data_IF_775493999612
#
_entry.id   IF_775493999612
#
_cell.length_a   1.000
_cell.length_b   1.000
_cell.length_c   1.000
_cell.angle_alpha   90.00
_cell.angle_beta   90.00
_cell.angle_gamma   90.00
#
_symmetry.space_group_name_H-M   'P 1'
#
loop_
_entity.id
_entity.type
_entity.pdbx_description
1 polymer ?
#
# COMPACT_ATOMS: atom_id res chain seq x y z
N UNK A 1 -4.13 -20.01 -9.07
CA UNK A 1 -4.70 -19.05 -10.62
C UNK A 1 -3.36 -17.89 -10.92
N UNK A 2 -2.74 -17.81 -12.13
CA UNK A 2 -1.07 -17.73 -12.02
C UNK A 2 -2.65 -16.07 -12.86
N UNK A 3 -2.01 -15.02 -11.98
CA UNK A 3 -2.79 -13.86 -11.78
C UNK A 3 -1.77 -13.14 -12.82
N UNK A 4 -2.29 -13.21 -14.10
CA UNK A 4 -2.05 -12.31 -15.63
C UNK A 4 -1.51 -10.77 -15.04
N UNK A 5 -0.52 -10.53 -15.28
CA UNK A 5 0.44 -9.26 -15.15
C UNK A 5 -0.56 -8.20 -15.92
N UNK A 6 -1.16 -7.07 -15.94
CA UNK A 6 -1.88 -6.09 -16.58
C UNK A 6 -0.85 -5.73 -17.50
N UNK A 7 -0.95 -6.26 -18.82
CA UNK A 7 0.02 -5.67 -20.26
C UNK A 7 -0.51 -4.39 -20.53
N UNK A 8 -0.63 -3.39 -19.44
CA UNK A 8 -0.26 -1.97 -19.38
C UNK A 8 1.27 -1.25 -19.32
N UNK A 9 1.54 -0.63 -21.07
CA UNK A 9 2.36 -0.47 -21.42
C UNK A 9 3.40 0.96 -20.27
N UNK A 10 2.38 1.35 -19.59
CA UNK A 10 2.71 2.07 -18.54
C UNK A 10 3.85 1.46 -17.55
N UNK A 11 4.77 1.35 -17.21
CA UNK A 11 5.83 1.28 -16.77
C UNK A 11 6.58 2.03 -15.70
N UNK A 12 5.37 3.25 -15.44
CA UNK A 12 5.88 3.64 -14.16
C UNK A 12 5.89 3.36 -12.88
N UNK A 13 6.95 3.43 -12.08
CA UNK A 13 7.37 2.89 -10.65
C UNK A 13 6.51 4.13 -9.39
N UNK A 14 5.78 3.62 -8.28
CA UNK A 14 5.39 4.50 -7.25
C UNK A 14 5.69 3.42 -6.34
N UNK A 15 6.11 4.42 -5.08
CA UNK A 15 5.86 3.99 -3.96
C UNK A 15 4.17 3.88 -3.14
N UNK A 16 4.07 3.15 -2.54
CA UNK A 16 2.55 3.49 -1.64
C UNK A 16 3.40 3.06 -0.07
N UNK A 17 2.77 4.33 0.31
CA UNK A 17 3.34 4.43 1.87
C UNK A 17 1.75 4.16 2.61
N UNK A 18 1.90 3.41 3.65
CA UNK A 18 0.48 3.77 4.69
C UNK A 18 0.60 3.36 6.39
N UNK A 19 -0.76 3.90 6.96
CA UNK A 19 -0.37 3.61 8.54
C UNK A 19 -1.24 2.69 9.06
N UNK A 20 -1.15 1.88 9.38
CA UNK A 20 -2.37 0.32 9.85
C UNK A 20 -2.00 0.05 11.14
N UNK A 21 -2.69 -0.13 12.02
CA UNK A 21 -2.94 -0.82 13.55
C UNK A 21 -2.03 -2.47 13.13
N UNK A 22 -1.34 -2.32 13.95
CA UNK A 22 -0.66 -4.14 13.44
C UNK A 22 -1.99 -5.21 13.46
N UNK A 23 -2.79 -5.15 13.76
CA UNK A 23 -4.26 -5.99 14.05
C UNK A 23 -4.39 -6.36 12.53
N UNK A 24 -4.57 -4.85 11.49
CA UNK A 24 -4.56 -4.96 10.48
C UNK A 24 -4.45 -5.08 9.30
N UNK A 25 -2.85 -5.23 9.15
CA UNK A 25 -1.87 -5.23 8.48
C UNK A 25 -1.68 -6.38 7.29
N UNK A 26 -1.99 -7.43 7.80
CA UNK A 26 -2.42 -8.50 6.74
C UNK A 26 -3.49 -8.73 5.95
N UNK A 27 -4.69 -8.13 6.34
CA UNK A 27 -5.67 -7.84 5.88
C UNK A 27 -5.50 -6.74 4.72
N UNK A 28 -4.94 -5.42 5.27
CA UNK A 28 -4.54 -4.47 4.42
C UNK A 28 -3.67 -4.95 2.90
N UNK A 29 -2.95 -5.77 3.34
CA UNK A 29 -2.04 -6.25 2.53
C UNK A 29 -2.39 -7.30 1.34
N UNK A 30 -3.40 -8.07 1.70
CA UNK A 30 -3.77 -9.27 1.04
C UNK A 30 -4.60 -8.43 0.15
N UNK A 31 -5.88 -7.10 0.36
CA UNK A 31 -6.17 -6.60 -0.04
C UNK A 31 -5.65 -5.65 -1.64
N UNK A 32 -4.11 -5.16 -1.01
CA UNK A 32 -3.59 -4.73 -2.45
C UNK A 32 -2.78 -5.39 -3.22
N UNK A 33 -2.51 -6.52 -2.68
CA UNK A 33 -1.40 -7.31 -3.44
C UNK A 33 -2.90 -8.35 -4.21
N UNK A 34 -3.61 -8.24 -4.32
CA UNK A 34 -4.91 -8.82 -5.52
C UNK A 34 -5.36 -7.72 -6.29
N UNK A 35 -4.35 -6.57 -6.70
CA UNK A 35 -4.72 -5.55 -7.61
C UNK A 35 -3.16 -6.03 -8.33
N UNK A 36 -2.15 -6.99 -8.34
CA UNK A 36 -1.17 -6.44 -8.69
C UNK A 36 -0.07 -5.43 -8.16
N UNK A 37 -0.02 -5.07 -7.48
CA UNK A 37 0.69 -4.09 -6.35
C UNK A 37 1.40 -5.33 -5.64
N UNK A 38 2.47 -4.52 -5.19
CA UNK A 38 3.57 -5.53 -4.51
C UNK A 38 4.36 -6.58 -5.48
N UNK A 39 4.27 -6.64 -6.64
CA UNK A 39 5.07 -7.19 -7.66
C UNK A 39 6.33 -6.55 -8.67
N UNK A 40 7.44 -6.92 -7.86
CA UNK A 40 8.66 -6.33 -8.33
C UNK A 40 8.90 -6.50 -9.68
N UNK A 41 9.26 -5.50 -10.66
CA UNK A 41 9.73 -5.98 -11.97
C UNK A 41 11.02 -6.52 -12.40
N UNK A 42 11.94 -7.47 -13.18
CA UNK A 42 12.95 -7.68 -13.06
C UNK A 42 13.79 -6.92 -13.79
N UNK A 43 15.02 -6.94 -13.51
CA UNK A 43 15.95 -5.73 -13.77
C UNK A 43 15.88 -5.34 -15.43
N UNK A 44 16.08 -4.19 -15.95
CA UNK A 44 16.06 -4.35 -17.48
C UNK A 44 17.49 -4.97 -18.23
N UNK A 45 16.83 -5.34 -19.32
CA UNK A 45 17.82 -6.09 -20.27
C UNK A 45 18.57 -7.28 -19.77
N UNK A 46 18.09 -8.28 -18.18
CA UNK A 46 18.04 -9.32 -18.56
C UNK A 46 17.36 -10.41 -18.30
N UNK A 47 16.24 -10.41 -18.51
CA UNK A 47 15.14 -11.61 -18.85
C UNK A 47 14.15 -11.04 -20.41
N UNK A 48 13.82 -11.83 -20.75
CA UNK A 48 12.72 -11.91 -22.03
C UNK A 48 11.31 -10.95 -21.46
N UNK A 49 10.93 -10.60 -21.86
CA UNK A 49 9.94 -8.94 -21.70
C UNK A 49 8.19 -10.01 -21.07
N UNK A 50 8.21 -11.34 -21.67
CA UNK A 50 7.18 -11.94 -21.11
C UNK A 50 7.79 -13.01 -19.58
N UNK A 51 8.76 -12.64 -18.99
CA UNK A 51 9.43 -13.48 -17.99
C UNK A 51 8.43 -13.50 -16.57
N UNK A 52 8.27 -14.69 -16.28
CA UNK A 52 7.33 -14.33 -14.77
C UNK A 52 8.10 -12.90 -14.22
N UNK A 53 7.77 -12.61 -12.94
CA UNK A 53 8.37 -12.02 -12.12
C UNK A 53 8.62 -12.47 -10.52
N UNK A 54 10.21 -12.12 -10.16
CA UNK A 54 10.36 -13.03 -9.24
C UNK A 54 10.13 -12.86 -8.16
N UNK A 55 9.58 -11.81 -7.74
CA UNK A 55 9.13 -11.11 -6.34
C UNK A 55 7.59 -10.56 -6.82
N UNK A 56 6.60 -11.46 -6.09
CA UNK A 56 5.07 -10.92 -5.48
C UNK A 56 4.91 -10.56 -3.93
N UNK A 57 3.71 -10.02 -3.76
CA UNK A 57 3.35 -9.87 -2.55
C UNK A 57 4.63 -8.97 -1.79
N UNK A 58 5.12 -8.40 -2.50
CA UNK A 58 6.14 -7.60 -1.67
C UNK A 58 5.81 -6.23 -1.11
N UNK A 59 6.45 -6.20 0.28
CA UNK A 59 6.07 -5.10 1.21
C UNK A 59 7.13 -5.39 2.26
N UNK A 60 7.69 -3.62 2.67
CA UNK A 60 8.60 -3.26 4.24
C UNK A 60 7.72 -3.00 5.33
N UNK A 61 7.53 -3.70 6.31
CA UNK A 61 6.90 -3.32 7.43
C UNK A 61 7.56 -2.75 8.62
N UNK A 62 7.30 -1.24 8.74
CA UNK A 62 8.36 -1.08 10.07
C UNK A 62 7.05 -0.49 11.15
N UNK A 63 7.59 -0.94 12.41
CA UNK A 63 6.38 -0.23 13.72
C UNK A 63 7.17 1.10 14.36
N UNK A 64 6.10 1.66 14.39
CA UNK A 64 6.09 3.08 14.99
C UNK A 64 5.09 3.39 16.00
N UNK A 65 4.69 4.48 16.17
CA UNK A 65 3.89 5.60 17.20
C UNK A 65 3.14 6.37 16.14
N UNK A 66 1.85 6.33 15.93
CA UNK A 66 1.23 7.12 15.43
C UNK A 66 0.43 8.43 16.37
N UNK A 67 0.43 9.52 16.41
CA UNK A 67 -0.60 10.50 17.43
C UNK A 67 -1.11 11.31 16.62
N UNK A 68 -2.60 11.48 17.15
CA UNK A 68 -3.42 12.34 16.75
C UNK A 68 -4.41 12.71 17.74
N UNK A 69 -5.48 13.57 17.55
CA UNK A 69 -6.34 14.30 18.10
C UNK A 69 -7.53 14.17 17.84
N UNK A 70 -8.74 13.41 17.16
CA UNK A 70 -10.08 13.49 16.90
C UNK A 70 -10.43 14.25 17.16
N UNK A 71 -11.04 15.62 15.95
CA UNK A 71 -12.01 16.30 16.19
C UNK A 71 -13.32 15.75 16.38
N UNK A 72 -14.53 16.70 16.86
CA UNK A 72 -15.71 16.45 17.34
C UNK A 72 -16.70 15.74 15.76
N UNK A 73 -16.39 16.10 14.49
CA UNK A 73 -16.51 15.62 13.45
C UNK A 73 -15.84 14.32 12.95
N UNK A 74 -14.72 13.48 13.82
CA UNK A 74 -14.58 12.65 13.41
C UNK A 74 -15.11 11.80 14.10
N UNK A 75 -15.19 10.16 13.21
CA UNK A 75 -15.64 8.53 13.89
C UNK A 75 -14.50 7.79 13.84
N UNK A 76 -13.74 8.24 15.01
CA UNK A 76 -12.58 7.54 15.08
C UNK A 76 -12.44 5.91 15.39
N UNK A 77 -11.88 5.15 14.68
CA UNK A 77 -11.86 3.94 15.03
C UNK A 77 -11.01 3.68 16.21
N UNK A 78 -10.17 4.52 17.12
CA UNK A 78 -9.44 4.38 18.20
C UNK A 78 -9.47 5.82 18.88
N UNK A 79 -9.86 5.71 20.18
CA UNK A 79 -9.69 7.25 20.95
C UNK A 79 -11.01 7.76 20.79
N UNK A 80 -11.04 9.20 21.22
CA UNK A 80 -12.12 9.90 21.63
C UNK A 80 -12.07 11.07 21.05
N UNK A 81 -13.13 12.05 20.70
CA UNK A 81 -13.19 13.39 20.39
C UNK A 81 -12.47 14.35 20.95
N UNK A 82 -11.70 15.00 20.99
CA UNK A 82 -10.95 16.06 21.99
C UNK A 82 -9.28 15.87 22.79
N UNK A 83 -9.32 14.34 22.85
CA UNK A 83 -8.27 13.83 23.47
C UNK A 83 -6.97 13.34 22.58
N UNK A 84 -6.23 13.47 23.22
CA UNK A 84 -4.46 13.45 22.62
C UNK A 84 -4.78 11.72 22.57
N UNK A 85 -4.63 11.33 21.39
CA UNK A 85 -4.52 9.80 21.39
C UNK A 85 -2.86 9.34 20.98
N UNK A 86 -2.41 8.05 21.22
CA UNK A 86 -1.21 7.71 20.92
C UNK A 86 -1.03 6.36 20.71
N UNK A 87 -1.02 5.89 19.43
CA UNK A 87 -0.98 4.29 19.05
C UNK A 87 0.24 3.79 18.52
N UNK A 88 -0.12 2.65 18.51
CA UNK A 88 1.14 1.82 18.34
C UNK A 88 0.08 1.63 16.40
N UNK A 89 1.13 2.12 15.17
CA UNK A 89 1.12 1.74 14.38
C UNK A 89 2.35 1.00 13.52
N UNK A 90 1.90 0.29 12.38
CA UNK A 90 2.64 -0.18 11.06
C UNK A 90 2.76 0.57 9.71
N UNK A 91 3.98 1.54 9.57
CA UNK A 91 4.39 1.81 8.32
C UNK A 91 4.52 1.26 7.82
N UNK A 92 4.03 0.52 6.21
CA UNK A 92 3.96 -0.59 5.19
C UNK A 92 4.18 0.70 3.93
N UNK A 93 5.31 0.04 3.39
CA UNK A 93 5.68 0.31 2.08
C UNK A 93 5.98 -0.86 1.06
N UNK A 94 5.36 -0.25 -0.16
CA UNK A 94 5.79 -1.12 -1.43
C UNK A 94 5.46 -0.27 -2.75
N UNK A 95 6.41 -0.86 -3.45
CA UNK A 95 6.35 -0.70 -5.07
C UNK A 95 5.23 -1.50 -5.79
N UNK A 96 4.48 -0.29 -6.64
CA UNK A 96 3.85 -0.79 -7.39
C UNK A 96 3.94 -0.14 -8.63
N UNK A 97 4.33 -1.07 -10.02
CA UNK A 97 3.87 -0.53 -11.21
C UNK A 97 2.78 -0.16 -12.25
N UNK A 98 2.71 0.92 -12.79
CA UNK A 98 1.43 1.31 -13.79
C UNK A 98 0.70 2.27 -12.49
N UNK A 99 0.56 3.39 -13.43
CA UNK A 99 -0.56 4.44 -12.86
C UNK A 99 -2.31 3.64 -12.79
N UNK A 100 -2.36 2.94 -13.15
CA UNK A 100 -3.80 1.65 -12.86
C UNK A 100 -4.05 1.03 -11.84
N UNK A 101 -2.61 0.19 -12.11
CA UNK A 101 -2.25 -0.69 -10.39
C UNK A 101 -2.47 0.37 -9.50
N UNK A 102 -1.71 1.55 -9.38
CA UNK A 102 -1.68 1.94 -7.99
C UNK A 102 -2.83 2.72 -7.58
N UNK A 103 -3.93 3.28 -8.59
CA UNK A 103 -5.19 3.72 -8.24
C UNK A 103 -5.99 2.57 -7.98
N UNK A 104 -5.92 1.40 -8.30
CA UNK A 104 -6.63 0.34 -7.77
C UNK A 104 -6.30 -0.21 -6.44
N UNK A 105 -4.85 0.05 -5.84
CA UNK A 105 -4.03 -0.13 -5.01
C UNK A 105 -4.58 0.40 -3.90
N UNK A 106 -4.89 1.85 -4.10
CA UNK A 106 -5.42 2.61 -3.13
C UNK A 106 -6.48 2.76 -2.80
N UNK A 107 -7.33 2.16 -4.41
CA UNK A 107 -9.06 1.84 -3.44
C UNK A 107 -9.28 0.84 -2.77
N UNK A 108 -8.40 -0.61 -3.07
CA UNK A 108 -8.74 -1.43 -2.94
C UNK A 108 -7.86 -0.96 -1.12
N UNK A 109 -6.94 -0.42 -0.82
CA UNK A 109 -6.39 -0.11 0.53
C UNK A 109 -7.91 0.81 1.65
N UNK A 110 -8.45 1.72 0.93
CA UNK A 110 -9.68 2.59 1.29
C UNK A 110 -10.83 1.60 1.65
N UNK A 111 -11.22 0.23 1.29
CA UNK A 111 -12.04 -0.43 1.71
C UNK A 111 -11.20 -1.65 2.53
N UNK A 112 -10.32 -2.18 2.65
CA UNK A 112 -9.72 -2.45 3.80
C UNK A 112 -9.30 -1.89 4.99
N UNK A 113 -9.07 -0.55 4.91
CA UNK A 113 -8.87 -0.31 6.02
C UNK A 113 -9.35 0.04 6.95
N UNK A 114 -9.23 -0.36 8.54
CA UNK A 114 -10.08 0.14 9.38
C UNK A 114 -10.63 1.10 9.96
N UNK A 115 -9.66 2.31 9.20
CA UNK A 115 -9.97 3.47 10.06
C UNK A 115 -10.68 4.39 8.96
N UNK A 116 -11.90 5.42 9.00
CA UNK A 116 -12.39 6.22 7.67
C UNK A 116 -11.78 6.91 7.12
N UNK A 117 -10.86 7.28 7.43
CA UNK A 117 -9.71 8.34 6.56
C UNK A 117 -8.52 7.93 6.90
N UNK A 118 -7.91 6.98 5.60
CA UNK A 118 -6.93 6.18 5.72
C UNK A 118 -5.62 7.26 5.35
N UNK A 119 -4.52 7.32 6.29
CA UNK A 119 -3.58 8.03 5.96
C UNK A 119 -2.65 7.31 4.87
N UNK A 120 -2.08 7.60 3.30
CA UNK A 120 -1.47 7.39 2.61
C UNK A 120 -0.93 8.21 1.74
N UNK A 121 0.45 7.74 1.33
CA UNK A 121 1.33 8.44 0.03
C UNK A 121 1.24 7.46 -0.69
N UNK A 122 1.38 8.54 -2.09
CA UNK A 122 2.05 7.89 -3.68
C UNK A 122 3.01 9.15 -3.70
N UNK A 123 4.19 8.28 -3.92
CA UNK A 123 5.85 8.78 -4.18
C UNK A 123 5.86 7.86 -6.01
N UNK A 124 5.59 8.92 -6.88
CA UNK A 124 6.55 8.40 -8.21
C UNK A 124 7.81 8.65 -7.83
N UNK A 125 8.79 7.49 -8.50
CA UNK A 125 9.91 6.54 -8.47
C UNK A 125 10.21 6.93 -9.77
N UNK A 126 11.71 7.76 -9.87
CA UNK A 126 12.37 6.79 -10.96
C UNK A 126 13.11 5.95 -10.82
N UNK A 127 13.61 4.94 -12.15
CA UNK A 127 14.15 3.81 -12.55
C UNK A 127 15.74 3.88 -12.80
N UNK A 128 16.40 4.88 -12.31
CA UNK A 128 17.68 5.01 -12.17
C UNK A 128 18.52 5.57 -10.92
#
# INVERSE_FOLDING_TARGET
>A
MPTTIPTSGDTQIYKLTFYVPPSDTQACLSAIWSTGAGTWPNPPGTEPVDAPAKYIETAFVSRGTGMFRPTAAANPHIGKPGDAEVAEEEKVEMVVVGTPTVKRAVEALRKAHPYEVVAFFVTKCESF
#
